data_IF_230449147525
#
_entry.id   IF_230449147525
#
_cell.length_a   1.000
_cell.length_b   1.000
_cell.length_c   1.000
_cell.angle_alpha   90.00
_cell.angle_beta   90.00
_cell.angle_gamma   90.00
#
_symmetry.space_group_name_H-M   'P 1'
#
loop_
_entity.id
_entity.type
_entity.pdbx_description
1 polymer ?
#
# COMPACT_ATOMS: atom_id res chain seq x y z
N UNK A 1 11.63 5.12 -1.01
CA UNK A 1 10.64 4.58 -2.19
C UNK A 1 8.97 4.62 -1.34
N UNK A 2 8.08 5.29 -2.60
CA UNK A 2 6.40 4.93 -1.78
C UNK A 2 5.97 4.16 -3.35
N UNK A 3 4.98 3.24 -3.26
CA UNK A 3 4.67 2.45 -4.58
C UNK A 3 3.64 2.20 -3.63
N UNK A 4 2.25 2.56 -4.40
CA UNK A 4 0.67 2.25 -4.46
C UNK A 4 0.47 0.60 -5.31
N UNK A 5 -0.02 -0.31 -4.00
CA UNK A 5 -0.21 -1.71 -4.90
C UNK A 5 -2.07 -1.58 -4.54
N UNK A 6 -2.11 -2.24 -5.89
CA UNK A 6 -4.01 -2.22 -6.19
C UNK A 6 -4.17 -3.48 -6.69
N UNK A 7 -5.60 -4.13 -6.61
CA UNK A 7 -6.20 -5.36 -7.20
C UNK A 7 -6.69 -5.45 -8.80
N UNK A 8 -6.49 -4.04 -8.95
CA UNK A 8 -7.09 -3.45 -10.62
C UNK A 8 -5.77 -3.74 -11.75
N UNK A 9 -6.79 -4.02 -12.95
CA UNK A 9 -5.63 -3.73 -13.78
C UNK A 9 -5.11 -3.10 -14.46
N UNK A 10 -3.70 -2.97 -14.55
CA UNK A 10 -2.59 -2.20 -14.83
C UNK A 10 -3.17 -0.46 -15.37
N UNK A 11 -4.19 -0.77 -16.46
CA UNK A 11 -4.72 0.42 -17.36
C UNK A 11 -5.75 1.58 -16.48
N UNK A 12 -6.40 0.70 -15.14
CA UNK A 12 -6.94 1.53 -14.68
C UNK A 12 -5.76 2.43 -13.23
N UNK A 13 -4.45 2.04 -13.39
CA UNK A 13 -3.52 3.03 -12.81
C UNK A 13 -3.37 4.23 -13.35
N UNK A 14 -3.06 4.46 -14.81
CA UNK A 14 -3.30 5.16 -15.70
C UNK A 14 -3.76 6.61 -15.95
N UNK A 15 -5.51 6.46 -15.53
CA UNK A 15 -6.67 7.10 -15.60
C UNK A 15 -6.05 7.92 -14.01
N UNK A 16 -5.83 7.43 -12.52
CA UNK A 16 -5.93 7.56 -11.15
C UNK A 16 -4.16 8.83 -11.45
N UNK A 17 -3.13 8.13 -12.44
CA UNK A 17 -1.94 8.92 -12.40
C UNK A 17 -2.43 10.49 -13.11
N UNK A 18 -3.28 10.73 -14.04
CA UNK A 18 -3.69 11.56 -14.99
C UNK A 18 -5.09 12.44 -13.85
N UNK A 19 -6.08 11.71 -13.46
CA UNK A 19 -7.23 12.40 -12.11
C UNK A 19 -6.61 12.93 -11.10
N UNK A 20 -5.99 12.04 -10.68
CA UNK A 20 -5.44 12.60 -9.16
C UNK A 20 -3.97 13.09 -8.94
N UNK A 21 -3.02 13.33 -10.14
CA UNK A 21 -2.00 13.84 -9.70
C UNK A 21 -1.03 13.35 -9.14
N UNK A 22 -1.56 11.71 -9.10
CA UNK A 22 -0.56 10.36 -8.43
C UNK A 22 1.04 10.93 -8.81
N UNK A 23 2.72 10.99 -8.43
CA UNK A 23 3.61 10.98 -9.00
C UNK A 23 4.46 9.60 -8.48
N UNK A 24 3.87 9.14 -7.60
CA UNK A 24 4.63 7.67 -7.30
C UNK A 24 4.15 6.15 -8.18
N UNK A 25 4.99 5.61 -8.54
CA UNK A 25 4.43 4.31 -8.93
C UNK A 25 3.23 3.51 -8.08
N UNK A 26 2.14 3.18 -9.63
CA UNK A 26 1.35 2.75 -8.98
C UNK A 26 1.16 0.90 -9.74
N UNK A 27 1.14 -0.30 -8.62
CA UNK A 27 1.61 -1.67 -9.06
C UNK A 27 0.81 -2.30 -8.77
N UNK A 28 -0.23 -2.80 -10.61
CA UNK A 28 -1.20 -3.86 -10.20
C UNK A 28 -0.78 -4.97 -9.64
N UNK A 29 -1.26 -5.48 -8.57
CA UNK A 29 -1.31 -7.04 -8.08
C UNK A 29 -2.54 -7.50 -8.42
N UNK A 30 -3.35 -7.70 -9.49
CA UNK A 30 -4.14 -8.50 -9.64
C UNK A 30 -4.39 -9.40 -9.53
N UNK A 31 -3.37 -10.55 -9.87
CA UNK A 31 -3.59 -12.10 -9.11
C UNK A 31 -3.08 -12.16 -7.95
N UNK A 32 -2.84 -11.04 -7.29
CA UNK A 32 -2.90 -11.16 -5.65
C UNK A 32 -1.62 -11.82 -5.12
N UNK A 33 -0.70 -11.64 -6.08
CA UNK A 33 0.53 -12.55 -5.28
C UNK A 33 1.00 -11.09 -4.07
N UNK A 34 1.18 -10.13 -4.06
CA UNK A 34 1.91 -9.41 -2.98
C UNK A 34 0.87 -9.62 -2.04
N UNK A 35 -0.47 -9.26 -2.06
CA UNK A 35 -0.82 -9.23 -1.24
C UNK A 35 -1.61 -10.51 -0.24
N UNK A 36 -1.58 -11.47 -0.99
CA UNK A 36 -1.32 -12.82 -0.77
C UNK A 36 -0.30 -12.37 0.46
N UNK A 37 1.13 -11.98 0.06
CA UNK A 37 2.47 -12.80 0.43
C UNK A 37 2.43 -11.96 1.87
N UNK A 38 1.79 -10.69 1.76
CA UNK A 38 2.25 -9.87 2.80
C UNK A 38 0.53 -10.46 3.70
N UNK A 39 -0.12 -10.98 3.19
CA UNK A 39 -1.40 -11.50 4.50
C UNK A 39 -2.37 -10.28 4.57
N UNK A 40 -2.56 -9.41 3.75
CA UNK A 40 -3.77 -7.91 3.54
C UNK A 40 -4.92 -8.60 2.56
N UNK A 41 -4.77 -9.29 2.29
CA UNK A 41 -5.86 -10.01 1.26
C UNK A 41 -6.56 -10.05 1.82
N UNK A 42 -7.94 -9.93 1.45
CA UNK A 42 -9.20 -10.49 2.57
C UNK A 42 -9.77 -11.07 1.29
N UNK A 43 -10.62 -12.33 1.34
CA UNK A 43 -11.29 -13.19 0.68
C UNK A 43 -12.43 -12.38 0.11
N UNK A 44 -13.58 -12.17 0.55
CA UNK A 44 -14.65 -11.36 0.95
C UNK A 44 -14.82 -10.41 0.03
N UNK A 45 -13.73 -9.41 0.31
CA UNK A 45 -13.79 -7.81 0.66
C UNK A 45 -12.64 -7.52 0.11
N UNK A 46 -12.63 -6.22 -0.56
CA UNK A 46 -11.38 -5.18 -1.17
C UNK A 46 -10.43 -5.53 -0.36
N UNK A 47 -8.88 -5.76 -0.41
CA UNK A 47 -7.73 -5.77 0.35
C UNK A 47 -8.21 -4.93 1.43
N UNK A 48 -7.46 -5.02 2.53
CA UNK A 48 -7.14 -4.23 3.54
C UNK A 48 -6.46 -3.14 3.17
N UNK A 49 -6.92 -1.78 4.04
CA UNK A 49 -6.22 -0.93 3.90
C UNK A 49 -5.22 -0.83 4.57
N UNK A 50 -3.78 -0.89 3.89
CA UNK A 50 -2.50 -1.29 4.35
C UNK A 50 -0.81 -0.37 4.37
N UNK A 51 -0.35 0.08 5.20
CA UNK A 51 0.70 0.67 5.08
C UNK A 51 1.93 -0.06 5.61
N UNK A 52 2.56 -0.63 4.93
CA UNK A 52 3.99 -1.13 5.39
C UNK A 52 5.60 -0.26 5.00
N UNK A 53 6.27 -0.29 5.78
CA UNK A 53 7.75 0.89 5.74
C UNK A 53 8.64 -0.61 5.73
N UNK A 54 9.47 -0.59 4.79
CA UNK A 54 10.65 -1.48 4.72
C UNK A 54 11.71 -1.11 4.60
N UNK A 55 12.77 -1.19 5.39
CA UNK A 55 13.90 -0.41 4.92
C UNK A 55 14.91 -1.17 4.10
N UNK A 56 15.90 -0.68 3.30
CA UNK A 56 16.77 -0.96 2.67
C UNK A 56 17.92 -2.48 2.71
N UNK A 57 17.15 -2.81 3.88
CA UNK A 57 17.51 -4.52 3.99
C UNK A 57 16.45 -5.61 3.93
N UNK A 58 15.44 -5.54 3.20
CA UNK A 58 14.55 -5.61 3.58
C UNK A 58 13.62 -6.37 4.52
N UNK A 59 13.84 -5.47 6.14
CA UNK A 59 13.34 -5.42 6.94
C UNK A 59 12.00 -4.63 7.22
N UNK A 60 10.51 -5.25 7.57
CA UNK A 60 9.53 -4.61 7.72
C UNK A 60 9.77 -3.82 9.28
N UNK A 61 9.69 -2.49 8.93
CA UNK A 61 10.34 -1.46 10.04
C UNK A 61 8.82 -0.85 11.04
N UNK A 62 7.85 -1.03 10.41
CA UNK A 62 6.23 -0.44 10.40
C UNK A 62 4.88 -1.04 9.54
N UNK A 63 4.26 -1.68 10.08
CA UNK A 63 3.08 -2.31 9.34
C UNK A 63 1.91 -1.71 10.26
N UNK A 64 0.80 -1.61 9.49
CA UNK A 64 -0.44 -1.38 9.75
C UNK A 64 -1.45 -1.32 9.00
N UNK A 65 -2.69 -2.37 9.78
CA UNK A 65 -3.98 -3.14 8.87
C UNK A 65 -4.98 -3.26 9.06
N UNK A 66 -5.67 -2.20 8.36
CA UNK A 66 -7.18 -1.42 8.83
C UNK A 66 -8.18 -2.66 8.35
N UNK A 67 -9.28 -3.29 9.59
CA UNK A 67 -10.17 -3.99 9.25
C UNK A 67 -11.18 -3.42 8.53
N UNK A 68 -11.27 -2.36 8.84
CA UNK A 68 -12.35 -1.20 7.96
C UNK A 68 -12.00 -0.60 7.41
N UNK A 69 -12.44 -0.51 6.14
CA UNK A 69 -12.04 -0.42 4.48
C UNK A 69 -12.36 1.74 4.78
N UNK A 70 -12.54 1.77 5.45
CA UNK A 70 -13.02 3.30 5.58
C UNK A 70 -11.75 3.72 6.68
N UNK A 71 -10.48 3.13 7.11
CA UNK A 71 -9.83 3.45 7.84
C UNK A 71 -8.30 3.45 7.34
N UNK A 72 -7.72 4.42 7.47
CA UNK A 72 -6.25 4.49 6.62
C UNK A 72 -4.99 4.88 7.91
N UNK A 73 -3.92 4.33 7.63
CA UNK A 73 -2.71 5.42 8.35
C UNK A 73 -3.08 6.45 7.89
N UNK A 74 -2.49 7.49 9.24
CA UNK A 74 -2.65 8.83 8.88
C UNK A 74 -1.18 9.20 8.20
N UNK A 75 -1.03 10.52 7.27
CA UNK A 75 0.42 10.67 7.03
C UNK A 75 1.32 11.11 8.35
N UNK A 76 0.88 11.55 9.25
CA UNK A 76 1.68 11.85 10.49
C UNK A 76 2.57 9.76 10.71
N UNK A 77 1.39 9.39 11.12
CA UNK A 77 1.92 7.87 11.11
C UNK A 77 3.22 7.57 10.89
N UNK A 78 2.56 7.90 9.30
CA UNK A 78 3.69 7.27 8.04
C UNK A 78 5.30 7.89 8.58
N UNK A 79 5.25 9.83 8.73
CA UNK A 79 6.10 10.24 9.00
C UNK A 79 7.18 10.35 9.95
N UNK A 80 6.29 9.69 10.99
CA UNK A 80 6.36 9.50 12.59
C UNK A 80 7.46 8.33 12.22
N UNK A 81 7.06 6.91 11.79
CA UNK A 81 7.69 5.87 11.73
C UNK A 81 8.87 5.53 10.75
N UNK A 82 8.77 6.89 9.68
CA UNK A 82 9.73 6.80 8.93
C UNK A 82 10.88 7.57 9.50
N UNK A 83 10.76 8.71 10.52
CA UNK A 83 11.81 8.97 11.77
C UNK A 83 12.33 8.41 12.41
N UNK A 84 11.73 7.05 12.63
CA UNK A 84 12.86 6.45 14.12
C UNK A 84 13.47 5.39 13.05
N UNK A 85 13.76 5.40 11.72
CA UNK A 85 14.90 4.67 10.74
C UNK A 85 15.74 5.07 10.74
N UNK A 86 16.61 6.38 10.47
CA UNK A 86 17.44 7.14 10.27
C UNK A 86 17.60 7.84 9.04
#
# INVERSE_FOLDING_TARGET
>A
MLIGIHGYPPEEAKKWHEILGITFPLASDQSLVVMKAYEVYNKDVIPHPTTIIIDKTGVIRFREVHENYKERTSVENILAALKELN
#
